data_IF_714198747541
#
_entry.id   IF_714198747541
#
_cell.length_a   1.000
_cell.length_b   1.000
_cell.length_c   1.000
_cell.angle_alpha   90.00
_cell.angle_beta   90.00
_cell.angle_gamma   90.00
#
_symmetry.space_group_name_H-M   'P 1'
#
loop_
_entity.id
_entity.type
_entity.pdbx_description
1 polymer ?
#
# COMPACT_ATOMS: atom_id res chain seq x y z
N UNK A 1 -6.54 0.03 21.25
CA UNK A 1 -5.98 0.36 20.07
C UNK A 1 -7.50 0.76 19.04
N UNK A 2 -7.99 1.40 18.12
CA UNK A 2 -8.99 1.83 17.92
C UNK A 2 -9.95 0.21 16.95
N UNK A 3 -9.15 -0.19 16.41
CA UNK A 3 -9.49 -2.09 15.81
C UNK A 3 -9.76 -2.48 16.86
N UNK A 4 -9.29 -3.01 17.78
CA UNK A 4 -10.14 -3.78 19.08
C UNK A 4 -10.58 -3.37 20.24
N UNK A 5 -10.64 -2.17 20.44
CA UNK A 5 -11.59 -1.57 21.34
C UNK A 5 -12.26 0.06 20.67
N UNK A 6 -13.46 -0.27 20.20
CA UNK A 6 -13.98 0.79 19.50
C UNK A 6 -14.26 1.61 19.95
N UNK A 7 -14.25 1.66 21.48
CA UNK A 7 -14.88 2.64 22.51
C UNK A 7 -14.27 3.44 22.89
N UNK A 8 -12.31 3.30 22.66
CA UNK A 8 -11.34 3.68 23.46
C UNK A 8 -11.21 5.23 22.31
N UNK A 9 -11.93 6.47 23.23
CA UNK A 9 -11.80 7.51 22.33
C UNK A 9 -10.74 8.02 22.52
N UNK A 10 -9.33 7.64 22.95
CA UNK A 10 -8.37 8.23 22.78
C UNK A 10 -8.07 8.01 21.50
N UNK A 11 -7.64 6.29 21.62
CA UNK A 11 -7.44 5.94 19.97
C UNK A 11 -8.02 6.07 18.83
N UNK A 12 -9.09 6.64 19.10
CA UNK A 12 -10.37 7.13 18.45
C UNK A 12 -10.21 8.12 17.51
N UNK A 13 -9.61 9.12 18.92
CA UNK A 13 -9.48 10.98 18.02
C UNK A 13 -7.72 10.82 17.83
N UNK A 14 -7.19 10.22 17.86
CA UNK A 14 -5.62 9.69 17.40
C UNK A 14 -5.84 9.64 15.82
N UNK A 15 -6.82 8.23 15.65
CA UNK A 15 -7.22 8.02 14.04
C UNK A 15 -7.76 8.93 13.35
N UNK A 16 -8.67 9.88 14.04
CA UNK A 16 -9.14 10.73 13.20
C UNK A 16 -8.31 11.68 13.01
N UNK A 17 -7.75 12.24 13.78
CA UNK A 17 -6.42 13.28 13.33
C UNK A 17 -5.53 12.76 12.05
N UNK A 18 -4.91 11.33 12.56
CA UNK A 18 -4.31 10.71 11.34
C UNK A 18 -4.49 10.58 10.63
N UNK A 19 -6.12 10.34 10.28
CA UNK A 19 -6.72 10.33 8.99
C UNK A 19 -6.90 12.00 7.98
N UNK A 20 -7.21 12.69 9.10
CA UNK A 20 -7.33 14.16 8.45
C UNK A 20 -6.40 14.45 7.86
N UNK A 21 -5.11 14.89 8.66
CA UNK A 21 -3.36 14.75 7.80
C UNK A 21 -3.21 14.16 7.27
N UNK A 22 -3.16 12.74 6.63
CA UNK A 22 -3.17 12.22 5.65
C UNK A 22 -4.19 13.02 4.38
N UNK A 23 -5.21 12.90 4.77
CA UNK A 23 -5.94 13.54 3.46
C UNK A 23 -5.54 15.07 3.46
N UNK A 24 -5.12 16.24 4.25
CA UNK A 24 -4.75 17.34 3.95
C UNK A 24 -3.47 16.79 3.07
N UNK A 25 -2.43 15.89 3.38
CA UNK A 25 -0.83 15.32 2.58
C UNK A 25 -1.78 15.53 0.99
N UNK A 26 -2.73 14.14 1.17
CA UNK A 26 -2.96 14.00 -0.61
C UNK A 26 -3.71 14.44 -1.46
N UNK A 27 -3.95 15.58 -0.54
CA UNK A 27 -5.38 16.62 -1.28
C UNK A 27 -4.44 17.81 -2.00
N UNK A 28 -3.10 17.55 -1.56
CA UNK A 28 -1.85 18.38 -2.59
C UNK A 28 -0.80 18.13 -2.82
N UNK A 29 -0.27 16.55 -2.96
CA UNK A 29 0.76 15.37 -2.92
C UNK A 29 -0.06 14.57 -3.31
N UNK A 30 -0.28 14.08 -4.91
CA UNK A 30 -1.35 13.17 -5.36
C UNK A 30 -1.18 11.42 -5.14
N UNK A 31 -1.66 10.67 -4.96
CA UNK A 31 -1.49 9.43 -4.50
C UNK A 31 -1.05 8.79 -6.06
N UNK A 32 -0.02 7.54 -5.80
CA UNK A 32 0.14 6.83 -6.83
C UNK A 32 0.25 5.33 -6.76
N UNK A 33 0.63 4.72 -6.99
CA UNK A 33 0.91 3.10 -8.00
C UNK A 33 -0.45 1.65 -6.71
N UNK A 34 -0.10 2.16 -5.73
CA UNK A 34 -1.10 1.78 -4.43
C UNK A 34 -2.71 1.71 -5.01
N UNK A 35 -2.88 2.92 -4.98
CA UNK A 35 -3.98 3.62 -5.62
C UNK A 35 -4.26 3.11 -7.07
N UNK A 36 -3.63 3.00 -7.84
CA UNK A 36 -3.88 2.67 -9.45
C UNK A 36 -3.92 1.10 -9.63
N UNK A 37 -3.35 0.35 -8.71
CA UNK A 37 -3.38 -0.94 -8.41
C UNK A 37 -4.50 -1.66 -8.06
N UNK A 38 -5.05 -0.49 -6.80
CA UNK A 38 -6.22 -1.14 -6.11
C UNK A 38 -7.52 -1.25 -6.63
N UNK A 39 -7.58 0.39 -7.70
CA UNK A 39 -8.76 0.30 -8.45
C UNK A 39 -9.30 -0.55 -9.44
N UNK A 40 -9.03 -1.59 -10.08
CA UNK A 40 -9.52 -2.33 -10.60
C UNK A 40 -9.98 -3.62 -9.60
N UNK A 41 -9.52 -3.73 -8.29
CA UNK A 41 -10.04 -5.04 -7.50
C UNK A 41 -11.34 -4.27 -7.21
N UNK A 42 -11.17 -2.77 -6.62
CA UNK A 42 -12.56 -2.48 -6.22
C UNK A 42 -13.77 -3.05 -7.43
N UNK A 43 -13.02 -2.32 -8.23
CA UNK A 43 -14.17 -1.81 -9.65
C UNK A 43 -15.00 -3.58 -10.34
N UNK A 44 -13.96 -4.43 -10.13
CA UNK A 44 -14.00 -5.78 -11.17
C UNK A 44 -14.47 -6.84 -9.79
N UNK A 45 -13.61 -6.44 -8.28
CA UNK A 45 -14.56 -7.63 -7.63
C UNK A 45 -15.17 -6.66 -6.56
N UNK A 46 -15.23 -5.94 -6.50
CA UNK A 46 -16.02 -5.18 -5.58
C UNK A 46 -15.49 -5.23 -3.59
N UNK A 47 -14.05 -5.46 -4.02
CA UNK A 47 -12.85 -5.75 -2.46
C UNK A 47 -13.65 -4.01 -2.14
N UNK A 48 -13.32 -4.03 -0.92
CA UNK A 48 -13.80 -2.53 -0.32
C UNK A 48 -12.10 -1.55 -0.42
N UNK A 49 -12.20 -0.35 -0.79
CA UNK A 49 -10.98 0.45 -1.28
C UNK A 49 -10.13 0.19 -0.03
N UNK A 50 -10.27 0.57 0.94
CA UNK A 50 -9.32 0.72 1.94
C UNK A 50 -8.52 -1.26 2.22
N UNK A 51 -9.09 -2.20 1.68
CA UNK A 51 -8.91 -3.85 1.89
C UNK A 51 -7.50 -3.44 0.59
N UNK A 52 -7.91 -3.38 -0.79
CA UNK A 52 -7.52 -3.30 -1.82
C UNK A 52 -6.41 -2.40 -1.72
N UNK A 53 -6.04 -1.17 -0.86
CA UNK A 53 -4.81 -0.07 -0.68
C UNK A 53 -3.69 -1.31 0.08
N UNK A 54 -4.17 -1.94 1.13
CA UNK A 54 -3.87 -2.86 1.97
C UNK A 54 -3.09 -3.95 1.84
N UNK A 55 -3.54 -4.40 0.51
CA UNK A 55 -2.77 -5.58 0.18
C UNK A 55 -2.13 -5.34 -0.93
N UNK A 56 -2.15 -4.25 -1.68
CA UNK A 56 -1.11 -3.73 -2.78
C UNK A 56 -0.04 -3.10 -2.06
N UNK A 57 0.15 -2.38 -1.26
CA UNK A 57 0.77 -1.24 -0.21
C UNK A 57 2.24 -1.98 0.26
N UNK A 58 2.20 -3.45 0.84
CA UNK A 58 3.78 -3.96 0.93
C UNK A 58 4.49 -4.23 -0.66
N UNK A 59 3.98 -4.51 -1.44
CA UNK A 59 4.35 -4.85 -2.75
C UNK A 59 4.66 -3.32 -3.43
N UNK A 60 4.21 -2.51 -3.46
CA UNK A 60 4.22 -1.50 -4.49
C UNK A 60 5.84 -0.55 -3.45
N UNK A 61 5.65 -0.55 -2.06
CA UNK A 61 6.98 -0.35 -0.88
C UNK A 61 8.02 -0.64 -1.87
N UNK A 62 8.14 -2.26 -2.25
CA UNK A 62 9.39 -2.71 -2.37
C UNK A 62 10.05 -2.09 -4.04
N UNK A 63 8.58 -2.21 -5.16
CA UNK A 63 8.75 -1.53 -6.04
C UNK A 63 9.30 -0.21 -6.09
N UNK A 64 8.86 0.38 -5.40
CA UNK A 64 9.13 2.13 -5.32
C UNK A 64 10.46 2.00 -4.38
N UNK A 65 11.46 0.97 -3.97
CA UNK A 65 12.77 1.30 -3.09
C UNK A 65 13.20 1.77 -3.84
N UNK A 66 13.92 1.32 -5.52
CA UNK A 66 14.89 2.17 -6.23
C UNK A 66 15.47 3.62 -5.95
N UNK A 67 13.90 4.06 -6.14
CA UNK A 67 13.74 5.56 -6.77
C UNK A 67 13.13 6.30 -4.93
N UNK A 68 12.37 5.72 -4.22
CA UNK A 68 12.02 6.47 -2.48
C UNK A 68 12.32 5.38 -1.78
N UNK A 69 13.66 4.60 -1.47
CA UNK A 69 14.24 4.28 -0.50
C UNK A 69 15.02 5.53 0.68
N UNK A 70 15.46 6.58 0.31
CA UNK A 70 15.83 7.34 1.38
C UNK A 70 14.55 8.14 1.52
N UNK A 71 13.45 7.83 0.96
CA UNK A 71 11.77 9.35 1.64
C UNK A 71 11.68 7.84 2.59
N UNK A 72 11.65 6.75 2.85
CA UNK A 72 11.43 5.69 3.70
C UNK A 72 11.90 5.47 4.48
N UNK A 73 13.38 5.83 4.76
CA UNK A 73 14.50 5.91 6.07
C UNK A 73 13.87 6.96 6.47
N UNK A 74 12.86 8.13 6.21
CA UNK A 74 12.90 9.26 6.86
C UNK A 74 11.10 9.34 7.78
N UNK A 75 10.50 8.31 7.40
CA UNK A 75 9.01 8.00 7.98
C UNK A 75 9.02 6.78 8.31
N UNK A 76 10.00 5.54 8.34
CA UNK A 76 10.12 4.49 9.03
C UNK A 76 9.92 4.77 10.64
N UNK A 77 10.72 4.91 11.46
CA UNK A 77 10.40 5.63 12.36
C UNK A 77 9.79 6.03 13.03
N UNK A 78 8.83 7.16 12.29
CA UNK A 78 7.76 7.64 13.15
C UNK A 78 6.12 6.98 13.04
N UNK A 79 6.20 5.82 11.75
CA UNK A 79 5.01 5.22 11.26
C UNK A 79 4.95 3.66 11.91
N UNK A 80 6.18 2.76 11.80
CA UNK A 80 6.58 1.75 12.13
C UNK A 80 7.72 1.78 13.07
N UNK A 81 7.99 2.46 14.64
CA UNK A 81 8.99 2.42 14.93
C UNK A 81 10.37 1.47 15.04
N UNK A 82 10.51 1.95 13.77
CA UNK A 82 11.62 1.16 13.01
C UNK A 82 13.31 2.07 13.33
N UNK A 83 14.02 1.67 13.75
CA UNK A 83 15.09 2.51 13.93
C UNK A 83 16.16 2.32 12.28
N UNK A 84 16.07 3.25 11.84
CA UNK A 84 16.68 3.20 10.62
C UNK A 84 18.25 3.45 10.60
N UNK A 85 18.82 4.26 11.27
CA UNK A 85 20.17 4.61 11.41
C UNK A 85 20.98 4.02 10.81
N UNK A 86 21.21 3.07 10.84
CA UNK A 86 21.93 2.01 10.42
C UNK A 86 21.56 1.02 9.10
N UNK A 87 20.05 1.72 8.40
CA UNK A 87 19.47 1.06 7.69
C UNK A 87 19.46 1.80 5.69
N UNK A 88 19.86 0.85 4.90
CA UNK A 88 20.09 1.73 3.80
C UNK A 88 18.36 1.32 2.95
N UNK A 89 18.38 2.34 2.18
CA UNK A 89 17.09 2.72 1.38
C UNK A 89 16.34 1.00 0.81
N UNK A 90 17.00 0.22 0.35
CA UNK A 90 16.64 -1.03 0.29
C UNK A 90 16.11 -1.73 0.96
N UNK A 91 17.08 -2.08 2.19
CA UNK A 91 16.52 -2.45 3.16
C UNK A 91 15.61 -2.13 4.29
N UNK A 92 15.36 -0.61 4.68
CA UNK A 92 14.32 -0.19 5.12
C UNK A 92 13.10 -0.27 4.35
N UNK A 93 12.97 -0.35 2.67
CA UNK A 93 11.90 -0.43 2.09
C UNK A 93 11.44 -1.61 2.39
N UNK A 94 11.91 -2.67 2.44
CA UNK A 94 11.41 -4.48 2.80
C UNK A 94 11.14 -4.23 3.68
N UNK A 95 11.18 -4.09 5.47
CA UNK A 95 11.58 -3.80 6.37
C UNK A 95 9.67 -3.22 6.84
N UNK A 96 9.89 -2.16 6.12
CA UNK A 96 8.80 -1.00 5.89
C UNK A 96 7.70 -1.84 5.55
N UNK A 97 7.39 -2.46 4.56
CA UNK A 97 6.87 -3.90 3.51
C UNK A 97 6.20 -4.31 4.20
N UNK A 98 7.32 -5.24 5.05
CA UNK A 98 6.88 -6.04 5.83
C UNK A 98 6.30 -5.69 7.33
N UNK A 99 6.29 -4.65 8.05
CA UNK A 99 5.47 -3.52 9.14
C UNK A 99 4.44 -4.11 8.31
N UNK A 100 3.99 -3.65 7.55
CA UNK A 100 2.78 -3.69 6.60
C UNK A 100 1.73 -4.53 6.42
N UNK A 101 2.79 -5.50 6.05
CA UNK A 101 1.86 -6.91 5.78
C UNK A 101 1.62 -7.64 6.90
N UNK A 102 2.34 -7.55 7.60
CA UNK A 102 2.66 -7.77 9.68
C UNK A 102 1.29 -7.28 10.11
N UNK A 103 1.07 -6.04 9.69
CA UNK A 103 -0.26 -5.27 10.63
C UNK A 103 -1.50 -5.38 10.18
N UNK A 104 -1.80 -5.75 8.45
CA UNK A 104 -2.55 -6.89 7.96
C UNK A 104 -3.13 -7.68 8.34
N UNK A 105 -2.21 -8.33 8.62
CA UNK A 105 -2.58 -9.96 9.28
C UNK A 105 -2.80 -9.50 11.07
N UNK A 106 -2.52 -8.78 11.77
CA UNK A 106 -2.47 -8.94 13.44
C UNK A 106 -4.00 -7.89 13.07
N UNK A 107 -4.39 -7.56 12.42
CA UNK A 107 -5.99 -6.96 12.04
C UNK A 107 -6.86 -7.55 11.58
N UNK A 108 -6.29 -8.99 11.06
CA UNK A 108 -7.40 -10.27 10.93
C UNK A 108 -7.61 -9.48 9.39
N UNK A 109 -6.91 -8.61 8.31
CA UNK A 109 -6.71 -8.36 7.10
C UNK A 109 -6.91 -9.61 6.00
N UNK A 110 -7.51 -10.30 5.15
CA UNK A 110 -6.70 -10.93 4.25
C UNK A 110 -5.32 -9.97 3.54
N UNK A 111 -4.31 -11.11 3.72
CA UNK A 111 -2.89 -10.54 3.01
C UNK A 111 -2.77 -11.08 1.47
N UNK A 112 -3.58 -11.57 0.88
CA UNK A 112 -3.43 -12.27 -0.38
C UNK A 112 -4.34 -12.11 -1.15
N UNK A 113 -4.35 -12.03 -2.71
CA UNK A 113 -5.10 -11.96 -3.62
C UNK A 113 -6.38 -13.26 -3.47
N UNK A 114 -5.71 -14.28 -3.49
CA UNK A 114 -6.10 -15.36 -3.45
C UNK A 114 -7.22 -15.63 -2.17
N UNK A 115 -6.91 -15.11 -1.11
CA UNK A 115 -7.72 -14.75 -0.24
C UNK A 115 -9.37 -14.47 -0.43
N UNK A 116 -9.26 -13.22 -1.83
CA UNK A 116 -9.89 -12.23 -2.04
C UNK A 116 -10.70 -13.29 -3.28
N UNK A 117 -11.02 -14.67 -3.19
CA UNK A 117 -11.17 -15.34 -4.54
C UNK A 117 -11.17 -14.83 -6.28
N UNK A 118 -9.59 -14.08 -6.31
CA UNK A 118 -9.52 -13.80 -7.28
C UNK A 118 -8.60 -14.99 -7.98
N UNK A 119 -8.67 -15.30 -9.44
CA UNK A 119 -8.05 -16.45 -9.79
C UNK A 119 -6.69 -16.03 -10.42
N UNK A 120 -5.70 -16.64 -10.42
CA UNK A 120 -4.77 -15.84 -10.95
C UNK A 120 -4.28 -15.67 -12.21
N UNK A 121 -5.14 -16.14 -13.18
CA UNK A 121 -5.39 -15.85 -14.65
C UNK A 121 -5.78 -13.96 -15.00
N UNK A 122 -6.71 -13.84 -13.69
CA UNK A 122 -6.86 -12.38 -13.95
C UNK A 122 -5.72 -11.28 -13.74
N UNK A 123 -4.75 -11.65 -13.41
CA UNK A 123 -3.54 -10.28 -12.96
C UNK A 123 -3.25 -9.98 -14.05
N UNK A 124 -3.11 -10.68 -15.86
CA UNK A 124 -2.91 -9.94 -17.02
C UNK A 124 -3.83 -8.54 -16.95
N UNK A 125 -5.06 -9.24 -16.57
CA UNK A 125 -6.30 -8.29 -17.00
C UNK A 125 -5.91 -7.18 -15.61
N UNK A 126 -6.04 -7.48 -14.81
CA UNK A 126 -6.36 -6.69 -13.37
C UNK A 126 -4.57 -5.37 -13.56
N UNK A 127 -3.58 -6.01 -14.62
CA UNK A 127 -2.36 -5.07 -14.44
C UNK A 127 -2.37 -4.01 -15.72
N UNK A 128 -3.46 -4.74 -17.04
CA UNK A 128 -4.06 -3.79 -17.60
C UNK A 128 -4.87 -2.36 -17.55
N UNK A 129 -5.78 -2.92 -17.02
CA UNK A 129 -6.80 -1.60 -16.13
C UNK A 129 -5.98 -1.13 -14.93
N UNK A 130 -4.80 -1.50 -14.44
CA UNK A 130 -4.26 -0.74 -13.85
C UNK A 130 -3.18 0.70 -14.48
N UNK A 131 -3.04 0.05 -15.54
CA UNK A 131 -1.96 1.23 -16.50
C UNK A 131 -3.16 2.33 -16.81
N UNK A 132 -4.77 1.94 -17.13
CA UNK A 132 -5.32 2.77 -17.38
C UNK A 132 -5.72 3.89 -16.64
N UNK A 133 -5.12 3.99 -15.39
CA UNK A 133 -5.29 4.40 -14.15
C UNK A 133 -3.60 5.63 -14.40
N UNK A 134 -3.81 6.33 -15.34
CA UNK A 134 -2.61 6.99 -15.46
C UNK A 134 -2.61 8.71 -15.11
N UNK A 135 -3.48 8.99 -14.65
CA UNK A 135 -3.81 9.98 -13.36
C UNK A 135 -3.24 9.91 -12.29
N UNK A 136 -3.20 8.48 -11.79
CA UNK A 136 -2.53 8.64 -10.03
C UNK A 136 -0.63 8.07 -10.63
N UNK A 137 -0.60 6.69 -11.88
CA UNK A 137 0.76 6.60 -11.95
C UNK A 137 1.61 7.41 -12.30
N UNK A 138 1.50 8.67 -13.58
CA UNK A 138 2.09 9.68 -13.09
C UNK A 138 2.60 10.09 -12.12
N UNK A 139 1.73 10.02 -11.16
CA UNK A 139 2.35 10.91 -9.26
C UNK A 139 3.61 9.53 -8.78
N UNK A 140 3.44 8.21 -9.48
CA UNK A 140 4.34 7.67 -8.56
C UNK A 140 6.16 7.78 -8.97
N UNK A 141 7.08 7.36 -7.89
CA UNK A 141 8.42 7.92 -7.94
C UNK A 141 8.88 6.98 -8.85
N UNK A 142 8.49 5.97 -9.04
CA UNK A 142 8.67 4.64 -10.11
C UNK A 142 8.04 4.57 -10.76
N UNK A 143 8.10 5.21 -12.42
CA UNK A 143 6.76 4.80 -13.77
C UNK A 143 7.19 3.12 -13.66
N UNK A 144 5.61 2.80 -13.49
CA UNK A 144 4.82 1.60 -13.66
C UNK A 144 4.65 1.05 -15.40
N UNK A 145 5.44 -0.19 -15.73
CA UNK A 145 5.09 -0.40 -16.60
C UNK A 145 4.20 -1.74 -16.69
N UNK A 146 3.60 -2.53 -17.44
CA UNK A 146 2.95 -3.64 -17.44
C UNK A 146 3.52 -4.87 -16.87
N UNK A 147 4.64 -5.02 -16.86
CA UNK A 147 5.33 -6.19 -16.61
C UNK A 147 5.49 -5.70 -15.04
N UNK A 148 6.49 -4.49 -14.72
CA UNK A 148 6.44 -3.96 -13.63
C UNK A 148 4.69 -4.27 -12.67
N UNK A 149 3.87 -3.88 -13.32
CA UNK A 149 2.39 -3.82 -12.53
C UNK A 149 1.85 -5.93 -12.22
N UNK A 150 1.82 -6.50 -13.19
CA UNK A 150 1.99 -7.90 -13.41
C UNK A 150 2.44 -8.47 -12.41
N UNK A 151 4.26 -7.97 -12.27
CA UNK A 151 4.77 -8.88 -11.09
C UNK A 151 4.54 -8.46 -9.85
N UNK A 152 3.69 -6.77 -9.60
CA UNK A 152 3.16 -6.51 -8.27
C UNK A 152 2.10 -7.07 -7.86
N UNK A 153 1.49 -7.82 -8.99
CA UNK A 153 -0.08 -8.37 -8.50
C UNK A 153 0.38 -9.46 -8.23
N UNK A 154 1.63 -10.45 -8.77
CA UNK A 154 2.02 -11.74 -8.67
C UNK A 154 2.69 -11.89 -7.31
N UNK A 155 3.37 -11.08 -6.61
CA UNK A 155 3.98 -11.07 -5.23
C UNK A 155 2.59 -10.68 -4.61
N UNK A 156 1.29 -10.09 -5.00
CA UNK A 156 0.70 -9.88 -4.17
C UNK A 156 -0.52 -11.52 -3.94
N UNK A 157 -0.15 -12.13 -4.42
CA UNK A 157 -1.26 -13.21 -5.06
C UNK A 157 -0.90 -14.31 -3.91
#
# INVERSE_FOLDING_TARGET
TAVHQGDNLAARSDMLLGAMLAGQAFANAPVGAVHALAYPLGGTYHIPHGLSNSLMLPHVIRFNAPAAGELYLQIAEPIAGIDSSELDGSTVSEVLAGYFYELAARLGLPTRLREMQIAESALPDLAEKALDQQRLLINNPREVEYDDALEIYRQAF
#
